data_IF_620024266628
#
_entry.id   IF_620024266628
#
_cell.length_a   1.000
_cell.length_b   1.000
_cell.length_c   1.000
_cell.angle_alpha   90.00
_cell.angle_beta   90.00
_cell.angle_gamma   90.00
#
_symmetry.space_group_name_H-M   'P 1'
#
loop_
_entity.id
_entity.type
_entity.pdbx_description
1 polymer ?
#
# COMPACT_ATOMS: atom_id res chain seq x y z
N UNK A 1 78.23 10.62 1.46
CA UNK A 1 77.10 11.12 0.70
C UNK A 1 76.75 9.94 0.83
N UNK A 2 75.21 9.58 1.02
CA UNK A 2 74.27 8.50 1.06
C UNK A 2 72.94 8.91 0.73
N UNK A 3 72.37 8.68 -0.04
CA UNK A 3 70.73 9.10 -0.44
C UNK A 3 69.93 8.35 0.38
N UNK A 4 69.40 8.47 1.36
CA UNK A 4 68.11 8.09 1.82
C UNK A 4 66.94 7.60 1.02
N UNK A 5 66.92 6.64 0.15
CA UNK A 5 65.34 6.42 -0.72
C UNK A 5 64.43 6.05 0.68
N UNK A 6 63.31 6.73 1.07
CA UNK A 6 61.85 7.00 1.33
C UNK A 6 60.93 5.95 0.81
N UNK A 7 60.76 4.77 0.76
CA UNK A 7 59.62 3.42 0.09
C UNK A 7 58.55 3.84 1.09
N UNK A 8 57.61 4.75 0.21
CA UNK A 8 56.16 5.15 0.75
C UNK A 8 55.55 3.65 0.20
N UNK A 9 54.98 3.19 1.07
CA UNK A 9 53.99 2.02 1.52
C UNK A 9 53.00 2.79 1.14
N UNK A 10 52.51 2.38 -0.26
CA UNK A 10 51.05 2.40 -0.74
C UNK A 10 50.41 1.43 -0.26
N UNK A 11 49.64 1.72 1.33
CA UNK A 11 48.47 0.17 1.69
C UNK A 11 47.23 0.37 0.25
N UNK A 12 47.02 -0.61 -0.32
CA UNK A 12 45.77 -0.46 -1.00
C UNK A 12 45.26 -1.13 -0.24
N UNK A 13 43.97 0.01 0.02
CA UNK A 13 42.84 -0.02 0.54
C UNK A 13 41.74 -1.41 -0.46
N UNK A 14 41.59 -2.42 -0.29
CA UNK A 14 41.04 -3.55 -0.72
C UNK A 14 39.30 -3.00 -0.38
N UNK A 15 38.66 -2.20 -1.19
CA UNK A 15 37.33 -2.20 -1.28
C UNK A 15 36.54 -3.49 -0.82
N UNK A 16 36.87 -3.87 0.22
CA UNK A 16 35.88 -4.87 0.52
C UNK A 16 34.63 -4.07 0.82
N UNK A 17 33.20 -4.85 -0.57
CA UNK A 17 32.03 -3.64 -0.86
C UNK A 17 31.08 -3.91 0.40
N UNK A 18 31.27 -3.41 1.75
CA UNK A 18 30.90 -3.56 2.82
C UNK A 18 29.96 -2.12 2.40
N UNK A 19 28.45 -1.81 2.96
CA UNK A 19 28.08 -0.61 3.03
C UNK A 19 27.96 -0.23 4.07
N UNK A 20 27.71 1.15 3.92
CA UNK A 20 28.40 2.16 5.37
C UNK A 20 27.33 2.04 6.68
N UNK A 21 28.27 2.34 7.34
CA UNK A 21 26.97 1.97 8.49
C UNK A 21 25.90 2.37 8.95
N UNK A 22 25.84 3.75 8.08
CA UNK A 22 24.48 4.86 7.94
C UNK A 22 23.48 3.78 7.44
N UNK A 23 23.76 2.77 6.69
CA UNK A 23 22.30 2.10 5.88
C UNK A 23 22.10 0.30 6.48
N UNK A 24 23.11 0.58 7.68
CA UNK A 24 22.55 -0.91 8.61
C UNK A 24 22.19 -0.03 10.04
N UNK A 25 21.67 0.97 10.25
CA UNK A 25 20.12 1.69 11.28
C UNK A 25 18.90 1.84 10.43
N UNK A 26 18.65 1.39 9.40
CA UNK A 26 17.10 1.76 9.51
C UNK A 26 16.43 0.69 10.48
N UNK A 27 15.11 1.90 10.92
CA UNK A 27 14.24 1.41 11.96
C UNK A 27 13.74 -0.22 11.21
N UNK A 28 13.09 -0.73 12.48
CA UNK A 28 12.42 -1.91 13.05
C UNK A 28 11.06 -1.57 11.39
N UNK A 29 10.44 -3.08 11.14
CA UNK A 29 9.16 -2.86 9.69
C UNK A 29 8.68 -1.62 10.17
N UNK A 30 8.20 -1.14 9.58
CA UNK A 30 7.09 -0.07 9.10
C UNK A 30 5.55 -0.74 8.88
N UNK A 31 4.89 0.00 9.54
CA UNK A 31 3.36 -0.37 8.87
C UNK A 31 3.05 -1.03 7.72
N UNK A 32 3.95 -0.61 6.54
CA UNK A 32 3.82 -1.00 5.26
C UNK A 32 4.35 -2.72 5.00
N UNK A 33 5.38 -3.00 5.66
CA UNK A 33 6.05 -4.49 6.20
C UNK A 33 5.11 -5.15 6.46
N UNK A 34 4.17 -5.09 7.12
CA UNK A 34 3.28 -5.94 8.37
C UNK A 34 2.33 -6.59 7.32
N UNK A 35 1.97 -4.91 6.74
CA UNK A 35 0.81 -5.27 5.64
C UNK A 35 1.00 -6.14 4.75
N UNK A 36 2.37 -6.20 3.70
CA UNK A 36 2.65 -7.27 2.96
C UNK A 36 2.97 -8.50 3.08
N UNK A 37 3.28 -8.60 4.70
CA UNK A 37 4.16 -9.76 5.43
C UNK A 37 2.57 -11.02 6.02
N UNK A 38 1.45 -9.89 6.09
CA UNK A 38 -0.18 -10.36 6.28
C UNK A 38 -0.59 -10.65 5.03
N UNK A 39 -0.56 -9.77 4.08
CA UNK A 39 -1.17 -10.52 2.18
C UNK A 39 0.10 -11.42 1.65
N UNK A 40 0.71 -11.43 2.11
CA UNK A 40 1.47 -12.99 1.68
C UNK A 40 1.31 -14.27 2.59
N UNK A 41 0.87 -14.14 3.91
CA UNK A 41 0.54 -15.34 4.34
C UNK A 41 -1.06 -15.60 3.86
N UNK A 42 -2.18 -14.16 3.90
CA UNK A 42 -3.20 -14.59 3.31
C UNK A 42 -3.31 -15.42 1.91
N UNK A 43 -2.38 -14.74 1.11
CA UNK A 43 -2.36 -15.35 -0.16
C UNK A 43 -1.84 -17.16 0.17
N UNK A 44 -0.66 -17.20 0.92
CA UNK A 44 -0.36 -18.72 1.05
C UNK A 44 -1.22 -19.37 0.86
N UNK A 45 -2.22 -19.14 1.99
CA UNK A 45 -3.12 -19.34 2.60
C UNK A 45 -4.33 -20.14 1.86
N UNK A 46 -4.52 -18.87 0.72
CA UNK A 46 -5.42 -19.89 -0.22
C UNK A 46 -5.16 -20.34 -1.32
N UNK A 47 -3.71 -20.49 -1.66
CA UNK A 47 -2.96 -21.65 -2.11
C UNK A 47 -3.14 -22.86 -1.77
N UNK A 48 -3.08 -23.16 -0.52
CA UNK A 48 -3.18 -24.42 0.42
C UNK A 48 -4.76 -25.19 0.43
N UNK A 49 -5.90 -23.70 0.62
CA UNK A 49 -7.36 -23.96 0.92
C UNK A 49 -7.08 -24.65 -0.18
N UNK A 50 -6.84 -24.40 -1.75
CA UNK A 50 -7.36 -25.04 -3.13
C UNK A 50 -6.93 -26.53 -2.93
N UNK A 51 -5.96 -27.36 -2.31
CA UNK A 51 -5.92 -28.77 -1.74
C UNK A 51 -6.37 -29.24 -0.32
N UNK A 52 -7.08 -28.06 0.19
CA UNK A 52 -7.82 -28.62 1.25
C UNK A 52 -6.97 -28.73 2.45
N UNK A 53 -5.50 -28.47 2.76
CA UNK A 53 -4.07 -28.20 3.41
C UNK A 53 -4.89 -27.01 4.56
N UNK A 54 -4.69 -27.38 6.02
CA UNK A 54 -4.53 -26.51 7.25
C UNK A 54 -3.63 -25.34 6.73
N UNK A 55 -4.52 -24.17 7.07
CA UNK A 55 -4.06 -22.91 7.02
C UNK A 55 -2.50 -22.71 7.45
N UNK A 56 -1.29 -22.08 7.76
CA UNK A 56 -0.41 -21.92 8.27
C UNK A 56 -0.48 -20.69 9.52
N UNK A 57 0.18 -20.36 10.43
CA UNK A 57 -0.37 -20.09 11.43
C UNK A 57 1.44 -18.85 11.63
N UNK A 58 1.22 -17.63 11.76
CA UNK A 58 1.94 -16.42 11.64
C UNK A 58 2.98 -16.93 13.43
N UNK A 59 3.99 -16.54 13.09
CA UNK A 59 4.97 -17.44 14.37
C UNK A 59 5.74 -16.38 14.32
N UNK A 60 6.15 -15.18 15.85
CA UNK A 60 6.71 -14.29 15.83
C UNK A 60 8.45 -14.20 15.68
N UNK A 61 8.82 -16.10 16.32
CA UNK A 61 9.90 -16.28 15.98
C UNK A 61 10.40 -17.21 14.71
N UNK A 62 10.00 -17.20 14.01
CA UNK A 62 10.00 -17.66 12.60
C UNK A 62 10.08 -16.42 11.94
N UNK A 63 9.00 -15.18 12.10
CA UNK A 63 8.81 -13.49 11.67
C UNK A 63 9.99 -13.24 11.89
N UNK A 64 10.99 -13.26 12.67
CA UNK A 64 12.29 -12.93 12.85
C UNK A 64 13.72 -13.28 12.47
N UNK A 65 13.49 -14.62 12.35
CA UNK A 65 14.57 -15.42 11.43
C UNK A 65 14.38 -15.02 9.99
N UNK A 66 13.18 -15.25 9.41
CA UNK A 66 12.73 -14.39 8.03
C UNK A 66 13.62 -13.01 7.97
N UNK A 67 13.09 -12.15 8.34
CA UNK A 67 13.24 -10.88 8.42
C UNK A 67 14.53 -10.47 8.63
N UNK A 68 15.23 -10.84 9.31
CA UNK A 68 16.77 -10.90 9.51
C UNK A 68 17.37 -11.22 8.55
N UNK A 69 16.83 -12.27 8.16
CA UNK A 69 17.78 -13.01 6.72
C UNK A 69 17.34 -12.22 5.48
N UNK A 70 16.15 -11.76 5.07
CA UNK A 70 15.72 -10.70 4.36
C UNK A 70 16.41 -9.24 4.50
N UNK A 71 17.09 -8.76 5.28
CA UNK A 71 17.40 -7.64 5.99
C UNK A 71 18.99 -7.88 5.74
N UNK A 72 19.84 -8.98 5.64
CA UNK A 72 21.03 -9.28 5.56
C UNK A 72 21.71 -9.71 4.15
N UNK A 73 20.53 -10.28 3.49
CA UNK A 73 20.26 -10.35 1.92
C UNK A 73 20.60 -8.38 1.19
N UNK A 74 20.11 -8.28 2.02
CA UNK A 74 19.93 -6.79 1.05
C UNK A 74 21.01 -5.74 1.65
N UNK A 75 21.51 -5.92 2.57
CA UNK A 75 22.08 -4.72 3.46
C UNK A 75 23.31 -5.37 3.17
N UNK A 76 23.67 -6.93 2.96
CA UNK A 76 25.32 -7.21 3.05
C UNK A 76 25.55 -7.55 1.43
N UNK A 77 24.47 -6.93 0.41
CA UNK A 77 24.63 -7.84 -0.88
C UNK A 77 25.04 -9.03 -1.15
N UNK A 78 23.94 -9.76 -1.00
CA UNK A 78 23.90 -11.08 -1.32
C UNK A 78 22.27 -11.75 -1.51
N UNK A 79 22.55 -12.71 -2.07
CA UNK A 79 20.68 -13.84 -2.48
C UNK A 79 21.16 -15.21 -2.32
N UNK A 80 21.01 -16.19 -1.26
CA UNK A 80 21.80 -17.03 -1.09
C UNK A 80 20.85 -17.88 0.26
N UNK A 81 20.29 -18.51 0.50
CA UNK A 81 19.55 -19.54 1.36
C UNK A 81 20.61 -19.41 2.97
N UNK A 82 22.27 -19.33 2.52
CA UNK A 82 23.15 -19.21 3.39
C UNK A 82 23.58 -18.11 4.01
N UNK A 83 23.53 -17.10 4.80
CA UNK A 83 23.60 -16.38 5.28
C UNK A 83 25.21 -15.82 4.86
N UNK A 84 25.97 -14.19 4.77
CA UNK A 84 27.44 -14.28 4.76
C UNK A 84 28.07 -14.56 5.97
N UNK A 85 27.93 -14.80 7.49
CA UNK A 85 28.54 -15.57 8.48
C UNK A 85 27.80 -17.01 8.10
N UNK A 86 27.57 -17.83 7.38
CA UNK A 86 27.69 -19.19 7.00
C UNK A 86 26.50 -19.72 7.96
N UNK A 87 25.70 -19.05 7.95
CA UNK A 87 24.19 -19.21 8.96
C UNK A 87 23.25 -20.12 7.93
N UNK A 88 23.14 -21.39 8.47
CA UNK A 88 21.87 -21.82 7.77
C UNK A 88 20.62 -21.26 8.40
N UNK A 89 19.38 -21.56 7.56
CA UNK A 89 18.22 -21.42 7.99
C UNK A 89 18.14 -22.22 9.37
N UNK A 90 18.43 -23.84 9.28
CA UNK A 90 17.94 -24.21 10.79
C UNK A 90 18.79 -23.23 11.91
N UNK A 91 20.11 -22.51 11.37
CA UNK A 91 20.67 -21.88 12.61
C UNK A 91 19.94 -20.93 13.10
N UNK A 92 19.31 -19.87 11.81
CA UNK A 92 18.68 -18.45 12.08
C UNK A 92 17.18 -19.11 13.08
N UNK A 93 16.47 -20.00 12.93
CA UNK A 93 15.50 -20.43 13.59
C UNK A 93 15.66 -20.84 14.73
N UNK A 94 17.13 -21.17 14.83
CA UNK A 94 17.30 -21.99 16.56
C UNK A 94 17.85 -20.43 17.19
N UNK A 95 18.49 -19.55 16.72
CA UNK A 95 18.96 -18.61 17.54
C UNK A 95 17.75 -17.48 17.86
N UNK A 96 16.60 -17.70 17.17
CA UNK A 96 15.25 -17.02 17.33
C UNK A 96 14.75 -17.88 19.05
N UNK A 97 15.17 -18.90 19.44
CA UNK A 97 14.41 -19.72 20.55
C UNK A 97 13.65 -20.63 19.87
N UNK A 98 13.49 -20.69 18.52
CA UNK A 98 12.26 -21.46 17.97
C UNK A 98 12.67 -23.15 17.84
N UNK A 99 11.96 -23.99 18.78
CA UNK A 99 13.00 -25.66 18.59
C UNK A 99 11.51 -26.09 17.36
N UNK A 100 12.18 -26.57 16.11
CA UNK A 100 11.34 -27.35 15.23
C UNK A 100 11.51 -28.64 14.89
N UNK A 101 10.66 -29.63 14.27
CA UNK A 101 11.22 -30.76 13.90
C UNK A 101 11.28 -31.16 12.10
N UNK A 102 10.54 -29.86 11.91
CA UNK A 102 11.09 -29.79 10.29
C UNK A 102 10.74 -28.11 9.94
N UNK A 103 11.50 -28.05 9.19
CA UNK A 103 11.71 -26.44 8.23
C UNK A 103 12.14 -26.22 7.13
N UNK A 104 11.21 -25.28 6.00
CA UNK A 104 11.52 -24.80 5.19
C UNK A 104 11.98 -23.40 4.56
N UNK A 105 12.59 -23.14 3.56
CA UNK A 105 12.68 -21.73 3.49
C UNK A 105 12.44 -21.23 1.69
N UNK A 106 11.96 -20.49 1.62
CA UNK A 106 11.69 -19.80 0.38
C UNK A 106 12.08 -18.74 0.53
N UNK A 107 13.42 -18.18 -0.54
CA UNK A 107 13.57 -16.33 -0.45
C UNK A 107 13.25 -16.36 -2.24
N UNK A 108 12.93 -14.80 -2.31
CA UNK A 108 12.67 -14.44 -3.48
C UNK A 108 13.35 -12.70 -3.45
N UNK A 109 13.98 -12.17 -4.58
CA UNK A 109 14.11 -10.65 -5.03
C UNK A 109 13.24 -10.31 -5.73
N UNK A 110 13.49 -8.86 -6.29
CA UNK A 110 12.67 -7.82 -7.13
C UNK A 110 11.41 -8.14 -7.14
N UNK A 111 10.14 -8.97 -6.86
CA UNK A 111 9.13 -8.53 -6.68
C UNK A 111 8.76 -7.55 -5.85
N UNK A 112 7.80 -6.48 -6.13
CA UNK A 112 7.61 -5.48 -5.26
C UNK A 112 6.24 -5.67 -5.38
N UNK A 113 5.52 -6.46 -4.95
CA UNK A 113 4.23 -6.74 -4.51
C UNK A 113 3.87 -8.26 -4.06
N UNK A 114 3.51 -8.70 -2.78
CA UNK A 114 3.47 -9.88 -2.39
C UNK A 114 2.79 -10.79 -3.32
N UNK A 115 1.92 -10.27 -4.32
CA UNK A 115 1.20 -11.15 -5.47
C UNK A 115 2.54 -11.61 -6.33
N UNK A 116 3.38 -10.74 -6.72
CA UNK A 116 4.04 -11.25 -7.28
C UNK A 116 4.81 -12.06 -6.85
N UNK A 117 5.17 -11.83 -5.76
CA UNK A 117 6.29 -12.43 -5.11
C UNK A 117 5.77 -14.17 -4.78
N UNK A 118 4.81 -14.24 -4.45
CA UNK A 118 3.50 -15.88 -4.37
C UNK A 118 3.41 -16.26 -5.49
N UNK A 119 3.30 -15.76 -6.53
CA UNK A 119 3.12 -15.81 -8.15
C UNK A 119 4.48 -16.54 -8.69
N UNK A 120 5.67 -16.00 -8.31
CA UNK A 120 6.43 -16.27 -8.71
C UNK A 120 7.22 -17.79 -7.32
N UNK A 121 7.09 -17.68 -6.75
CA UNK A 121 6.97 -18.85 -5.79
C UNK A 121 6.10 -19.88 -6.24
N UNK A 122 4.81 -19.92 -6.92
CA UNK A 122 4.31 -21.24 -6.43
C UNK A 122 4.86 -21.20 -8.59
N UNK A 123 5.33 -20.59 -9.18
CA UNK A 123 5.83 -21.61 -10.50
C UNK A 123 7.02 -22.07 -10.32
N UNK A 124 7.76 -22.11 -9.09
CA UNK A 124 9.09 -22.81 -9.13
C UNK A 124 8.70 -24.17 -8.16
N UNK A 125 8.97 -25.15 -9.06
CA UNK A 125 8.44 -26.62 -8.31
C UNK A 125 8.59 -26.90 -6.75
N UNK A 126 10.41 -26.12 -6.58
CA UNK A 126 10.57 -26.46 -5.44
C UNK A 126 9.76 -25.39 -4.17
N UNK A 127 9.95 -24.05 -4.60
CA UNK A 127 9.27 -23.32 -3.64
C UNK A 127 7.53 -23.43 -3.19
N UNK A 128 7.06 -23.69 -4.70
CA UNK A 128 5.98 -24.03 -4.88
C UNK A 128 5.25 -25.64 -3.32
N UNK A 129 6.37 -26.31 -3.52
CA UNK A 129 6.43 -28.06 -2.69
C UNK A 129 6.95 -27.35 -1.44
N UNK A 130 7.10 -25.94 -0.95
CA UNK A 130 7.28 -26.08 0.54
C UNK A 130 6.12 -25.30 1.16
N UNK A 131 5.17 -24.27 -0.20
CA UNK A 131 4.19 -23.63 0.21
C UNK A 131 3.14 -24.58 0.34
N UNK A 132 3.42 -25.65 -0.33
CA UNK A 132 2.14 -26.99 -0.26
C UNK A 132 2.37 -28.23 0.34
N UNK A 133 3.38 -27.68 1.38
CA UNK A 133 3.80 -28.81 2.34
C UNK A 133 2.63 -29.38 3.71
N UNK A 134 1.94 -30.31 3.78
CA UNK A 134 0.69 -30.51 5.00
C UNK A 134 1.38 -30.52 5.94
N UNK A 135 2.76 -31.28 5.78
CA UNK A 135 3.67 -31.42 7.35
C UNK A 135 3.62 -29.68 7.97
N UNK A 136 4.12 -29.31 7.03
CA UNK A 136 4.60 -27.63 7.84
C UNK A 136 3.18 -26.83 8.36
N UNK A 137 3.59 -25.99 9.50
CA UNK A 137 2.20 -25.58 10.07
C UNK A 137 2.05 -24.52 10.47
N UNK A 138 3.57 -23.65 10.82
CA UNK A 138 3.96 -22.24 10.77
C UNK A 138 4.18 -21.95 10.28
N UNK A 139 4.69 -20.08 9.62
CA UNK A 139 5.19 -19.57 9.20
C UNK A 139 5.57 -18.09 9.66
N UNK A 140 7.07 -17.81 9.17
CA UNK A 140 7.37 -16.06 9.12
C UNK A 140 7.65 -15.79 7.94
N UNK A 141 6.94 -14.67 7.46
CA UNK A 141 7.34 -14.04 6.19
C UNK A 141 9.02 -12.30 6.55
N UNK A 142 9.53 -12.37 5.54
CA UNK A 142 9.67 -11.02 6.17
C UNK A 142 10.04 -10.55 4.76
N UNK A 143 9.70 -9.34 4.73
CA UNK A 143 10.29 -8.51 3.32
C UNK A 143 11.24 -7.31 4.08
N UNK A 144 12.25 -6.78 2.48
CA UNK A 144 12.88 -5.76 3.03
C UNK A 144 12.88 -5.02 1.73
N UNK A 145 12.86 -3.73 1.70
CA UNK A 145 12.98 -2.45 0.56
C UNK A 145 14.04 -1.75 0.71
N UNK A 146 15.33 -1.81 -0.28
CA UNK A 146 16.18 -1.08 -0.35
C UNK A 146 16.58 -0.22 -1.45
N UNK A 147 15.79 1.25 -1.19
CA UNK A 147 15.66 2.22 -2.33
C UNK A 147 16.93 2.41 -3.09
N UNK A 148 18.19 2.26 -2.68
CA UNK A 148 19.65 2.82 -3.61
C UNK A 148 20.12 1.48 -3.48
N UNK A 149 19.75 0.64 -4.42
CA UNK A 149 20.12 -0.72 -4.31
C UNK A 149 21.19 -0.50 -5.14
N UNK A 150 22.56 -0.58 -4.63
CA UNK A 150 23.27 -0.27 -5.89
C UNK A 150 24.88 -1.85 -5.96
N UNK A 151 24.62 -2.68 -5.52
CA UNK A 151 25.94 -3.83 -4.75
C UNK A 151 25.70 -4.43 -6.25
N UNK A 152 26.22 -6.07 -5.75
CA UNK A 152 26.26 -6.94 -7.30
C UNK A 152 24.95 -7.34 -7.00
N UNK A 153 24.50 -7.87 -6.32
CA UNK A 153 22.85 -8.06 -6.18
C UNK A 153 22.28 -7.08 -5.79
N UNK A 154 21.21 -6.71 -7.03
CA UNK A 154 20.68 -5.17 -7.25
C UNK A 154 19.15 -5.26 -7.54
N UNK A 155 18.30 -5.68 -6.28
CA UNK A 155 16.49 -5.98 -6.96
C UNK A 155 16.03 -5.17 -6.19
N UNK A 156 16.36 -4.33 -5.66
CA UNK A 156 15.31 -3.53 -4.18
C UNK A 156 14.43 -3.87 -3.18
N UNK A 157 14.09 -4.88 -3.61
CA UNK A 157 13.07 -5.81 -2.95
C UNK A 157 13.60 -7.66 -2.66
N UNK A 158 13.50 -7.67 -1.48
CA UNK A 158 14.05 -8.72 -0.40
C UNK A 158 12.88 -9.47 0.18
N UNK A 159 12.56 -11.01 0.02
CA UNK A 159 11.63 -12.06 0.66
C UNK A 159 12.39 -13.19 1.58
N UNK A 160 11.72 -13.53 2.32
CA UNK A 160 12.16 -14.64 3.25
C UNK A 160 10.82 -15.32 3.52
N UNK A 161 10.35 -16.31 3.52
CA UNK A 161 9.16 -17.27 3.92
C UNK A 161 10.30 -18.44 4.67
N UNK A 162 10.14 -18.31 6.10
CA UNK A 162 10.30 -19.40 6.79
C UNK A 162 9.09 -20.50 6.86
N UNK A 163 8.86 -22.18 6.44
CA UNK A 163 7.75 -22.77 7.44
C UNK A 163 8.82 -23.63 8.16
N UNK A 164 7.98 -23.86 9.59
CA UNK A 164 8.09 -25.02 10.11
C UNK A 164 7.08 -25.71 11.25
N UNK A 165 7.58 -26.67 11.73
CA UNK A 165 6.66 -27.29 12.69
C UNK A 165 7.36 -27.69 13.98
N UNK A 166 6.67 -27.43 15.36
CA UNK A 166 7.75 -27.32 16.26
C UNK A 166 7.66 -28.30 17.25
N UNK A 167 8.88 -28.85 17.35
CA UNK A 167 9.43 -30.26 18.23
C UNK A 167 8.25 -30.59 18.96
N UNK A 168 7.62 -29.82 19.78
CA UNK A 168 6.26 -30.79 20.46
C UNK A 168 5.34 -30.68 19.80
N UNK A 169 4.86 -29.97 18.68
CA UNK A 169 3.77 -30.00 17.78
C UNK A 169 2.80 -29.10 17.76
N UNK A 170 3.15 -28.16 19.22
CA UNK A 170 2.39 -27.04 19.29
C UNK A 170 2.08 -26.00 18.04
N UNK A 171 1.28 -25.17 18.13
CA UNK A 171 1.12 -24.25 17.30
C UNK A 171 1.13 -22.45 18.35
N UNK A 172 2.33 -21.89 17.98
CA UNK A 172 2.10 -20.72 19.20
C UNK A 172 2.30 -19.27 18.15
N UNK A 173 0.90 -19.39 17.56
CA UNK A 173 0.88 -17.75 16.92
C UNK A 173 1.10 -16.55 17.37
N UNK A 174 1.70 -15.86 16.72
CA UNK A 174 2.15 -14.33 16.99
C UNK A 174 1.08 -13.18 17.36
N UNK A 175 1.16 -13.06 18.73
CA UNK A 175 0.18 -11.98 19.58
C UNK A 175 -0.30 -11.42 17.81
N UNK A 176 -1.43 -10.90 18.21
CA UNK A 176 -1.81 -9.92 17.26
C UNK A 176 -1.22 -8.28 17.40
N UNK A 177 -0.94 -7.70 16.04
CA UNK A 177 -0.30 -6.22 16.71
C UNK A 177 -0.58 -5.62 17.92
N UNK A 178 0.24 -5.99 18.63
CA UNK A 178 -0.04 -5.23 20.57
C UNK A 178 -0.46 -3.67 20.43
N UNK A 179 -1.49 -2.89 20.40
CA UNK A 179 -1.99 -1.69 20.62
C UNK A 179 -0.87 -1.18 21.61
N UNK A 180 -0.04 -0.41 21.29
CA UNK A 180 0.99 0.57 22.15
C UNK A 180 0.33 0.80 23.29
N UNK A 181 1.28 0.41 24.44
CA UNK A 181 0.41 0.63 26.18
C UNK A 181 0.07 2.28 25.80
N UNK A 182 -1.00 2.43 26.23
CA UNK A 182 -2.04 3.64 26.77
C UNK A 182 -0.94 4.10 27.81
N UNK A 183 -0.60 4.99 28.66
CA UNK A 183 -0.09 5.43 29.42
C UNK A 183 -0.85 5.47 30.27
N UNK A 184 -1.13 5.05 31.64
CA UNK A 184 -1.78 5.43 32.90
C UNK A 184 -1.98 6.56 33.45
N UNK A 185 -3.54 6.86 33.15
CA UNK A 185 -4.00 8.28 33.24
C UNK A 185 -3.62 8.91 34.69
N UNK A 186 -3.55 9.91 34.90
CA UNK A 186 -3.53 10.32 36.47
C UNK A 186 -4.95 11.28 36.25
N UNK A 187 -5.50 10.83 37.55
CA UNK A 187 -7.28 10.81 37.46
C UNK A 187 -7.27 12.89 37.37
N UNK A 188 -8.50 12.93 36.04
CA UNK A 188 -8.57 14.07 35.32
C UNK A 188 -10.20 14.47 36.03
N UNK A 189 -10.60 15.62 36.17
CA UNK A 189 -12.13 15.57 37.13
C UNK A 189 -13.04 15.22 35.72
N UNK A 190 -14.36 14.70 36.38
CA UNK A 190 -15.27 14.39 35.83
C UNK A 190 -15.83 14.91 34.36
N UNK A 191 -15.21 14.52 33.57
CA UNK A 191 -16.16 14.96 32.12
C UNK A 191 -17.68 14.87 31.37
N UNK A 192 -17.99 16.25 30.76
CA UNK A 192 -19.26 16.60 30.36
C UNK A 192 -19.51 14.97 29.72
N UNK A 193 -20.70 14.46 29.32
CA UNK A 193 -20.50 13.55 28.40
C UNK A 193 -20.18 13.41 26.58
N UNK A 194 -18.67 12.77 26.50
CA UNK A 194 -18.43 12.89 25.09
C UNK A 194 -19.56 12.17 24.33
N UNK A 195 -19.79 12.49 23.03
CA UNK A 195 -20.69 12.38 21.69
C UNK A 195 -20.17 11.32 21.10
N UNK A 196 -20.86 10.08 21.30
CA UNK A 196 -20.56 8.65 21.15
C UNK A 196 -19.66 8.83 19.51
N UNK A 197 -18.29 8.14 19.10
CA UNK A 197 -17.68 8.13 17.73
C UNK A 197 -18.96 7.69 16.93
N UNK A 198 -19.03 8.63 15.87
CA UNK A 198 -20.14 8.48 14.64
C UNK A 198 -18.81 7.73 13.77
N UNK A 199 -19.56 6.39 13.66
CA UNK A 199 -19.50 5.78 12.35
C UNK A 199 -17.98 5.75 11.46
N UNK A 200 -17.76 4.57 11.77
CA UNK A 200 -16.63 3.70 11.14
C UNK A 200 -16.81 3.78 9.41
N UNK A 201 -15.57 5.08 9.01
CA UNK A 201 -15.98 4.90 7.25
C UNK A 201 -15.00 3.49 7.11
N UNK A 202 -15.37 2.53 6.57
CA UNK A 202 -14.23 1.20 5.94
C UNK A 202 -14.41 1.51 4.52
N UNK A 203 -13.17 1.92 3.99
CA UNK A 203 -12.46 2.04 2.62
C UNK A 203 -12.09 0.57 2.36
N UNK A 204 -13.67 -0.23 1.85
CA UNK A 204 -12.69 -1.61 1.22
C UNK A 204 -12.71 -1.27 -0.01
N UNK A 205 -11.86 -1.58 -0.78
CA UNK A 205 -11.74 -1.47 -2.21
C UNK A 205 -12.25 -3.01 -2.79
N UNK A 206 -13.46 -2.60 -3.52
CA UNK A 206 -14.32 -3.74 -3.76
C UNK A 206 -13.88 -3.97 -5.29
N UNK A 207 -13.51 -3.61 -6.28
CA UNK A 207 -12.42 -3.30 -6.99
C UNK A 207 -12.04 -4.51 -7.28
N UNK A 208 -11.63 -5.88 -7.58
CA UNK A 208 -10.96 -6.93 -7.98
C UNK A 208 -9.86 -6.47 -8.72
N UNK A 209 -8.50 -6.05 -8.05
CA UNK A 209 -7.82 -5.60 -9.23
C UNK A 209 -7.64 -7.21 -10.47
N UNK A 210 -7.89 -6.26 -11.36
CA UNK A 210 -7.49 -7.40 -12.57
C UNK A 210 -6.52 -7.50 -12.36
N UNK A 211 -6.20 -8.47 -11.96
CA UNK A 211 -4.27 -9.19 -11.64
C UNK A 211 -3.63 -9.57 -13.09
N UNK A 212 -3.11 -8.48 -13.31
CA UNK A 212 -1.87 -8.35 -14.24
C UNK A 212 -2.21 -6.65 -14.79
N UNK A 213 -1.36 -6.61 -14.73
CA UNK A 213 -0.82 -4.95 -15.60
C UNK A 213 -1.02 -5.51 -16.88
N UNK A 214 -0.77 -6.10 -16.96
CA UNK A 214 -0.55 -7.06 -18.59
C UNK A 214 -2.10 -7.48 -18.93
N UNK A 215 -2.47 -6.53 -20.66
CA UNK A 215 -3.55 -6.95 -21.23
C UNK A 215 -3.61 -8.38 -21.14
N UNK A 216 -4.52 -9.83 -21.09
CA UNK A 216 -4.83 -10.77 -21.15
C UNK A 216 -4.47 -10.75 -23.02
N UNK A 217 -3.13 -10.87 -23.13
CA UNK A 217 -2.75 -11.06 -24.72
C UNK A 217 -3.87 -12.19 -25.51
N UNK A 218 -4.60 -12.71 -24.64
CA UNK A 218 -4.83 -13.89 -25.25
C UNK A 218 -6.68 -13.47 -24.99
N UNK A 219 -7.54 -12.43 -24.81
CA UNK A 219 -8.47 -12.20 -24.29
C UNK A 219 -9.35 -11.77 -26.03
N UNK A 220 -10.24 -12.24 -26.46
CA UNK A 220 -11.05 -12.29 -27.62
C UNK A 220 -11.68 -10.35 -27.85
N UNK A 221 -10.97 -9.31 -28.56
CA UNK A 221 -11.65 -8.37 -27.84
C UNK A 221 -12.56 -8.22 -28.95
N UNK A 222 -13.09 -7.52 -28.26
CA UNK A 222 -14.82 -6.64 -28.82
C UNK A 222 -15.70 -7.82 -28.60
N UNK A 223 -15.60 -8.67 -27.47
CA UNK A 223 -16.75 -9.79 -27.29
C UNK A 223 -17.09 -9.69 -25.97
N UNK A 224 -17.88 -10.48 -25.60
CA UNK A 224 -17.91 -11.17 -24.12
C UNK A 224 -17.32 -12.18 -23.95
N UNK A 225 -16.76 -12.67 -22.85
CA UNK A 225 -16.12 -14.21 -22.77
C UNK A 225 -15.91 -14.05 -20.94
N UNK A 226 -16.85 -15.21 -20.16
CA UNK A 226 -16.66 -15.10 -19.14
C UNK A 226 -17.52 -14.65 -18.08
N UNK A 227 -18.13 -13.84 -18.93
CA UNK A 227 -19.19 -12.82 -18.43
C UNK A 227 -18.82 -11.43 -18.25
N UNK A 228 -17.71 -10.93 -18.66
CA UNK A 228 -17.33 -10.13 -19.18
C UNK A 228 -16.64 -9.26 -20.53
N UNK A 229 -17.18 -7.93 -20.48
CA UNK A 229 -16.72 -7.66 -22.02
C UNK A 229 -15.44 -6.75 -22.49
N UNK A 230 -14.20 -7.20 -23.24
CA UNK A 230 -13.25 -6.79 -23.68
C UNK A 230 -13.20 -6.02 -24.87
N UNK A 231 -12.78 -5.05 -24.76
CA UNK A 231 -12.42 -3.82 -25.95
C UNK A 231 -11.50 -4.43 -26.71
N UNK A 232 -10.41 -3.39 -27.75
CA UNK A 232 -9.64 -3.61 -28.40
C UNK A 232 -8.13 -3.27 -27.52
N UNK A 233 -7.18 -3.64 -28.34
CA UNK A 233 -5.44 -2.87 -27.70
C UNK A 233 -5.84 -1.17 -28.42
N UNK A 234 -6.60 -0.63 -28.99
CA UNK A 234 -6.43 0.49 -29.84
C UNK A 234 -7.28 1.15 -28.89
N UNK A 235 -7.28 2.67 -28.91
CA UNK A 235 -8.06 3.40 -28.58
C UNK A 235 -9.50 3.07 -28.59
N UNK A 236 -10.27 3.12 -27.89
CA UNK A 236 -11.93 3.31 -28.02
C UNK A 236 -12.40 4.19 -28.06
N UNK A 237 -13.71 4.17 -28.29
CA UNK A 237 -14.44 5.64 -28.20
C UNK A 237 -16.02 5.29 -27.91
N UNK A 238 -15.97 4.40 -27.59
CA UNK A 238 -17.82 3.56 -27.68
C UNK A 238 -17.96 2.37 -26.55
N UNK A 239 -18.48 2.18 -25.77
CA UNK A 239 -19.20 1.16 -25.34
C UNK A 239 -19.76 0.28 -26.07
N UNK A 240 -19.87 -0.71 -26.51
CA UNK A 240 -20.66 -1.34 -27.45
C UNK A 240 -22.21 -1.64 -26.93
N UNK A 241 -23.57 -1.94 -27.68
CA UNK A 241 -24.49 -2.30 -27.17
C UNK A 241 -24.56 -3.68 -26.79
N UNK A 242 -23.64 -4.71 -27.39
CA UNK A 242 -23.60 -5.70 -26.76
C UNK A 242 -22.90 -5.92 -25.76
N UNK A 243 -22.56 -5.00 -25.21
CA UNK A 243 -21.88 -4.74 -23.66
C UNK A 243 -22.72 -4.49 -22.60
N UNK A 244 -23.47 -4.36 -22.58
CA UNK A 244 -24.38 -3.88 -21.70
C UNK A 244 -24.95 -4.58 -20.68
N UNK A 245 -24.38 -4.10 -19.40
CA UNK A 245 -25.04 -5.19 -18.40
C UNK A 245 -23.66 -5.96 -18.13
N UNK A 246 -22.84 -5.89 -18.77
CA UNK A 246 -21.32 -6.96 -18.38
C UNK A 246 -20.26 -5.34 -18.35
N UNK A 247 -19.56 -5.92 -17.07
CA UNK A 247 -17.95 -5.46 -16.91
C UNK A 247 -17.23 -5.26 -18.06
N UNK A 248 -16.85 -4.30 -18.30
CA UNK A 248 -16.23 -3.58 -19.08
C UNK A 248 -14.32 -3.75 -18.93
N UNK A 249 -13.33 -3.68 -19.91
CA UNK A 249 -12.18 -3.97 -19.80
C UNK A 249 -11.62 -3.40 -21.04
N UNK A 250 -11.18 -2.18 -21.03
CA UNK A 250 -10.84 -1.15 -22.52
C UNK A 250 -9.15 -2.01 -23.02
N UNK A 251 -8.38 -2.62 -22.35
CA UNK A 251 -7.45 -3.47 -22.52
C UNK A 251 -6.07 -2.57 -22.38
N UNK A 252 -5.55 -1.60 -23.48
CA UNK A 252 -4.52 -0.42 -24.06
C UNK A 252 -5.00 0.10 -24.72
N UNK A 253 -4.62 1.36 -24.79
CA UNK A 253 -5.25 2.96 -25.48
C UNK A 253 -5.15 3.82 -24.88
N UNK A 254 -5.62 4.16 -25.66
CA UNK A 254 -5.94 5.80 -24.98
C UNK A 254 -7.56 5.65 -24.76
N UNK A 255 -8.58 5.32 -24.23
CA UNK A 255 -9.84 5.06 -24.90
C UNK A 255 -10.71 6.32 -23.89
N UNK A 256 -12.39 6.35 -24.73
CA UNK A 256 -12.84 7.56 -24.21
C UNK A 256 -14.44 7.00 -23.91
N UNK A 257 -14.65 6.32 -22.92
CA UNK A 257 -15.78 5.08 -22.55
C UNK A 257 -16.79 6.01 -21.55
N UNK A 258 -18.02 5.66 -22.13
CA UNK A 258 -19.40 6.54 -21.40
C UNK A 258 -20.22 5.07 -21.19
N UNK A 259 -20.31 4.96 -19.97
CA UNK A 259 -21.68 3.92 -19.26
C UNK A 259 -22.58 4.37 -20.13
N UNK A 260 -23.80 3.81 -19.14
CA UNK A 260 -25.45 3.81 -18.99
C UNK A 260 -26.06 4.88 -18.05
N UNK A 261 -26.91 4.74 -18.09
CA UNK A 261 -27.87 5.33 -17.14
C UNK A 261 -28.39 4.14 -15.75
N UNK A 262 -27.43 3.15 -15.81
CA UNK A 262 -27.39 2.16 -14.37
C UNK A 262 -25.99 1.57 -13.89
N UNK A 263 -25.78 0.92 -12.89
CA UNK A 263 -24.83 0.76 -12.54
C UNK A 263 -24.04 -0.26 -13.21
N UNK A 264 -23.04 0.78 -13.63
CA UNK A 264 -21.56 -0.21 -14.36
C UNK A 264 -20.35 -0.41 -13.90
N UNK A 265 -19.56 -1.12 -14.42
CA UNK A 265 -18.43 -1.47 -14.12
C UNK A 265 -17.48 -1.39 -15.43
N UNK A 266 -16.74 -0.43 -15.50
CA UNK A 266 -15.57 0.05 -16.18
C UNK A 266 -13.99 0.09 -16.18
N UNK A 267 -13.26 -0.71 -16.69
CA UNK A 267 -11.69 -0.47 -16.06
C UNK A 267 -10.99 -0.35 -17.30
N UNK A 268 -9.97 0.94 -17.18
CA UNK A 268 -9.14 1.40 -18.58
C UNK A 268 -8.30 0.74 -18.82
N UNK A 269 -7.70 0.07 -17.82
CA UNK A 269 -6.00 -0.89 -17.93
C UNK A 269 -5.31 -0.34 -17.91
N UNK A 270 -4.70 0.17 -19.66
CA UNK A 270 -3.60 1.14 -19.28
C UNK A 270 -3.82 1.70 -20.82
N UNK A 271 -3.64 3.08 -20.73
CA UNK A 271 -3.49 4.33 -21.58
C UNK A 271 -3.94 5.26 -20.75
N UNK A 272 -3.78 6.38 -21.47
CA UNK A 272 -4.32 7.34 -20.80
C UNK A 272 -5.84 7.55 -20.82
N UNK A 273 -6.71 7.13 -20.24
CA UNK A 273 -8.12 7.03 -20.66
C UNK A 273 -9.27 8.39 -20.14
N UNK A 274 -10.11 8.79 -20.49
CA UNK A 274 -11.16 9.03 -20.18
C UNK A 274 -12.53 8.43 -19.63
N UNK A 275 -13.25 8.07 -19.09
CA UNK A 275 -14.02 7.24 -18.66
C UNK A 275 -15.00 8.13 -17.54
N UNK A 276 -16.30 7.77 -18.32
CA UNK A 276 -17.85 8.62 -17.87
C UNK A 276 -18.62 7.57 -16.99
N UNK A 277 -18.94 7.58 -15.99
CA UNK A 277 -19.96 6.31 -15.14
C UNK A 277 -21.70 6.42 -16.22
N UNK A 278 -21.73 8.14 -16.23
CA UNK A 278 -22.82 8.24 -16.84
C UNK A 278 -23.98 8.64 -15.33
N UNK A 279 -24.72 7.62 -15.01
CA UNK A 279 -25.80 7.69 -14.04
C UNK A 279 -25.69 5.95 -13.24
N UNK A 280 -26.21 5.81 -12.17
CA UNK A 280 -26.41 5.15 -11.50
C UNK A 280 -25.30 4.65 -10.72
N UNK A 281 -25.48 3.52 -9.34
CA UNK A 281 -24.23 3.30 -8.80
C UNK A 281 -22.76 2.85 -9.07
N UNK A 282 -21.86 3.24 -9.71
CA UNK A 282 -21.26 2.95 -10.81
C UNK A 282 -19.58 2.41 -10.24
N UNK A 283 -18.93 1.34 -10.86
CA UNK A 283 -17.58 0.73 -10.33
C UNK A 283 -17.02 1.40 -11.39
N UNK A 284 -15.47 2.60 -11.29
CA UNK A 284 -14.58 2.83 -12.11
C UNK A 284 -13.38 2.65 -11.84
N UNK A 285 -12.35 2.20 -12.95
CA UNK A 285 -10.79 1.85 -12.54
C UNK A 285 -10.28 2.82 -13.75
N UNK A 286 -9.25 3.79 -13.38
CA UNK A 286 -8.14 4.26 -14.48
C UNK A 286 -7.35 3.42 -14.76
N UNK A 287 -5.96 2.90 -14.27
CA UNK A 287 -5.72 1.71 -14.25
C UNK A 287 -3.88 2.39 -14.32
N UNK A 288 -3.33 2.28 -15.31
CA UNK A 288 -1.52 2.72 -15.56
C UNK A 288 -2.02 3.95 -16.43
N UNK A 289 -1.03 4.89 -16.46
CA UNK A 289 -0.87 6.16 -17.07
C UNK A 289 -2.46 7.09 -17.07
N UNK A 290 -2.00 8.35 -16.94
CA UNK A 290 -2.90 9.59 -16.24
C UNK A 290 -4.16 9.19 -16.86
N UNK A 291 -5.00 9.14 -16.15
CA UNK A 291 -6.56 8.73 -16.28
C UNK A 291 -7.48 10.20 -15.95
N UNK A 292 -8.79 10.03 -16.54
CA UNK A 292 -9.43 11.22 -16.34
C UNK A 292 -11.30 10.37 -15.95
N UNK A 293 -11.68 10.38 -14.71
CA UNK A 293 -13.10 9.36 -14.54
C UNK A 293 -13.83 10.42 -14.17
N UNK A 294 -15.23 10.35 -14.45
CA UNK A 294 -16.05 11.40 -13.81
C UNK A 294 -17.32 10.22 -13.90
N UNK A 295 -17.47 9.80 -12.44
CA UNK A 295 -18.91 8.91 -11.80
C UNK A 295 -19.88 9.46 -12.77
N UNK A 296 -20.43 10.55 -12.45
CA UNK A 296 -21.90 11.24 -12.92
C UNK A 296 -23.14 11.30 -11.65
N UNK A 297 -23.92 10.53 -12.07
CA UNK A 297 -24.99 10.63 -11.07
C UNK A 297 -25.68 8.89 -10.49
N UNK A 298 -25.22 9.35 -8.85
CA UNK A 298 -25.50 8.03 -8.16
C UNK A 298 -23.89 8.04 -7.48
N UNK A 299 -23.98 6.82 -6.32
CA UNK A 299 -22.75 6.55 -5.39
C UNK A 299 -22.05 6.14 -6.19
N UNK A 300 -20.56 6.56 -6.54
CA UNK A 300 -19.61 5.62 -7.27
C UNK A 300 -18.82 5.33 -6.54
N UNK A 301 -18.10 4.48 -6.87
CA UNK A 301 -16.74 3.83 -6.40
C UNK A 301 -15.54 4.09 -7.86
N UNK A 302 -14.79 5.49 -7.06
CA UNK A 302 -13.47 5.23 -8.43
C UNK A 302 -12.43 5.08 -7.73
N UNK A 303 -11.35 4.56 -8.63
CA UNK A 303 -9.89 4.03 -8.39
C UNK A 303 -9.53 4.82 -9.62
N UNK A 304 -8.42 5.48 -9.40
CA UNK A 304 -7.07 5.60 -10.52
C UNK A 304 -6.48 4.93 -10.49
N UNK A 305 -5.85 4.30 -9.74
CA UNK A 305 -4.48 3.67 -9.17
C UNK A 305 -3.07 3.66 -9.89
N UNK A 306 -2.98 3.67 -11.05
CA UNK A 306 -1.27 4.24 -10.86
C UNK A 306 -0.88 5.77 -12.18
N UNK A 307 -0.26 6.33 -11.55
CA UNK A 307 0.50 7.67 -12.25
C UNK A 307 -0.51 9.01 -11.58
N UNK A 308 -0.79 10.01 -12.75
CA UNK A 308 -1.37 10.96 -11.87
C UNK A 308 -2.68 11.10 -12.77
N UNK A 309 -3.55 10.86 -11.75
CA UNK A 309 -5.22 10.84 -12.22
C UNK A 309 -6.13 12.27 -11.58
N UNK A 310 -6.84 12.52 -12.53
CA UNK A 310 -8.33 13.28 -12.26
C UNK A 310 -9.51 12.55 -12.17
N UNK A 311 -9.72 12.38 -10.84
CA UNK A 311 -11.39 11.93 -10.13
C UNK A 311 -12.21 12.67 -9.93
N UNK A 312 -13.49 12.97 -10.33
CA UNK A 312 -14.33 13.14 -9.96
C UNK A 312 -15.50 12.26 -9.91
N UNK A 313 -16.35 12.56 -8.46
CA UNK A 313 -17.39 11.90 -8.25
C UNK A 313 -18.40 12.35 -8.90
N UNK A 314 -19.21 13.88 -8.87
CA UNK A 314 -20.29 14.74 -9.25
C UNK A 314 -21.52 14.90 -8.43
N UNK A 315 -22.37 13.94 -9.19
CA UNK A 315 -23.70 13.71 -8.01
C UNK A 315 -23.72 12.84 -7.20
N UNK A 316 -23.68 12.86 -5.78
CA UNK A 316 -23.79 11.43 -4.89
C UNK A 316 -23.14 11.43 -3.90
N UNK A 317 -23.11 10.21 -2.80
CA UNK A 317 -22.35 10.36 -1.95
C UNK A 317 -21.07 9.23 -2.70
N UNK A 318 -19.81 9.64 -3.01
CA UNK A 318 -19.17 9.00 -3.52
C UNK A 318 -17.91 8.22 -2.75
N UNK A 319 -17.24 7.61 -3.03
CA UNK A 319 -15.77 7.00 -2.81
C UNK A 319 -14.63 7.52 -3.61
N UNK A 320 -13.28 7.88 -3.78
CA UNK A 320 -12.76 7.94 -4.39
C UNK A 320 -11.47 7.71 -4.11
N UNK A 321 -10.48 7.29 -4.53
CA UNK A 321 -8.76 7.12 -4.51
C UNK A 321 -8.04 7.05 -5.63
N UNK A 322 -7.07 7.79 -5.09
CA UNK A 322 -6.04 8.26 -6.05
C UNK A 322 -5.56 7.28 -6.51
N UNK A 323 -4.49 6.63 -5.47
CA UNK A 323 -3.98 5.55 -5.97
C UNK A 323 -2.18 5.90 -5.33
N UNK A 324 -1.50 5.76 -6.61
CA UNK A 324 -0.14 5.64 -6.70
C UNK A 324 -0.10 7.68 -7.28
N UNK A 325 1.36 8.63 -6.99
CA UNK A 325 1.53 8.92 -7.78
C UNK A 325 0.59 10.23 -6.95
N UNK A 326 0.39 11.51 -7.96
CA UNK A 326 0.21 12.94 -7.12
C UNK A 326 -1.41 12.92 -8.58
N UNK A 327 -2.31 13.10 -7.38
CA UNK A 327 -3.67 12.82 -7.93
C UNK A 327 -4.85 14.27 -7.49
N UNK A 328 -5.72 14.14 -8.38
CA UNK A 328 -6.51 15.34 -8.30
C UNK A 328 -7.54 14.46 -8.07
N UNK A 329 -8.65 14.64 -6.92
CA UNK A 329 -10.31 14.09 -6.49
C UNK A 329 -10.88 15.34 -5.81
N UNK A 330 -11.80 15.48 -6.91
CA UNK A 330 -13.22 16.42 -6.45
C UNK A 330 -13.97 15.27 -6.21
N UNK A 331 -15.01 15.16 -4.82
CA UNK A 331 -16.40 14.74 -4.65
C UNK A 331 -17.39 14.84 -5.39
N UNK A 332 -17.86 16.42 -5.30
CA UNK A 332 -18.96 16.90 -6.28
C UNK A 332 -20.01 17.29 -5.06
N UNK A 333 -21.14 16.75 -5.19
CA UNK A 333 -22.49 16.82 -4.40
C UNK A 333 -22.55 15.52 -3.89
N UNK A 334 -22.73 16.06 -2.65
CA UNK A 334 -22.83 14.58 -1.34
C UNK A 334 -21.92 14.10 -0.56
N UNK A 335 -22.31 13.66 0.71
CA UNK A 335 -21.30 13.21 1.47
C UNK A 335 -20.43 11.86 0.90
N UNK A 336 -19.01 12.64 0.43
CA UNK A 336 -18.19 12.15 -0.18
C UNK A 336 -16.72 11.57 0.80
N UNK A 337 -16.48 10.73 0.52
CA UNK A 337 -15.33 9.89 0.91
C UNK A 337 -13.41 9.91 0.03
N UNK A 338 -13.31 10.76 0.25
CA UNK A 338 -11.73 11.14 -0.54
C UNK A 338 -10.28 10.28 -0.23
N UNK A 339 -9.63 10.04 -0.50
CA UNK A 339 -8.40 9.36 -0.29
C UNK A 339 -7.53 9.10 -1.48
N UNK A 340 -6.48 10.09 -1.17
CA UNK A 340 -4.83 10.36 -2.46
C UNK A 340 -4.06 8.99 -2.70
N UNK A 341 -3.85 7.99 -1.05
CA UNK A 341 -3.69 7.28 -1.08
C UNK A 341 -1.88 7.52 -1.13
N UNK A 342 -1.03 7.30 -1.73
CA UNK A 342 0.29 7.54 -2.28
C UNK A 342 0.78 8.82 -3.48
N UNK A 343 0.78 9.88 -3.04
CA UNK A 343 1.54 10.91 -3.03
C UNK A 343 1.56 12.56 -2.69
N UNK A 344 1.45 13.49 -3.42
CA UNK A 344 1.10 14.74 -3.27
C UNK A 344 -0.45 15.06 -4.14
N UNK A 345 -1.60 14.82 -3.04
CA UNK A 345 -2.58 14.74 -3.69
C UNK A 345 -3.52 15.92 -3.71
N UNK A 346 -4.36 16.62 -4.61
CA UNK A 346 -5.27 17.75 -4.04
C UNK A 346 -7.00 16.90 -4.09
N UNK A 347 -7.28 17.08 -2.80
CA UNK A 347 -8.45 16.88 -2.19
C UNK A 347 -9.40 17.82 -1.77
N UNK A 348 -10.62 17.83 -2.68
CA UNK A 348 -11.76 19.02 -2.84
C UNK A 348 -13.23 17.97 -2.31
N UNK A 349 -13.79 18.61 -1.20
CA UNK A 349 -15.00 17.94 -1.38
C UNK A 349 -16.06 18.10 -1.84
N UNK A 350 -16.42 19.31 -1.92
CA UNK A 350 -17.49 20.30 -2.22
C UNK A 350 -18.39 20.28 -2.06
N UNK A 351 -19.91 19.98 -2.01
CA UNK A 351 -21.11 19.82 -1.26
C UNK A 351 -21.65 18.76 -0.67
N UNK A 352 -21.61 19.12 0.64
CA UNK A 352 -22.09 17.93 1.79
C UNK A 352 -21.15 17.94 2.94
N UNK A 353 -21.19 16.74 3.33
CA UNK A 353 -19.99 16.70 4.82
C UNK A 353 -19.06 15.38 4.71
N UNK A 354 -17.82 16.12 3.87
CA UNK A 354 -17.32 14.85 3.59
C UNK A 354 -16.15 14.46 4.29
N UNK A 355 -15.44 13.71 3.92
CA UNK A 355 -14.58 12.75 4.67
C UNK A 355 -12.85 12.37 4.27
N UNK A 356 -12.42 13.19 4.46
CA UNK A 356 -11.04 13.60 3.85
C UNK A 356 -9.97 12.28 4.68
N UNK A 357 -9.56 11.33 3.54
CA UNK A 357 -8.65 9.90 4.47
C UNK A 357 -7.52 10.61 4.36
N UNK A 358 -6.84 10.72 5.32
CA UNK A 358 -4.96 10.95 5.80
C UNK A 358 -4.49 10.12 6.39
N UNK A 359 -3.82 9.28 5.61
CA UNK A 359 -3.24 7.89 6.05
C UNK A 359 -1.63 7.94 6.42
N UNK A 360 -1.15 7.68 7.30
CA UNK A 360 0.37 7.03 8.17
C UNK A 360 1.28 6.46 7.22
N UNK A 361 1.95 5.98 7.33
CA UNK A 361 2.98 5.51 6.47
C UNK A 361 3.63 5.71 5.01
N UNK A 362 3.30 4.78 4.12
CA UNK A 362 3.36 5.44 2.74
C UNK A 362 3.09 6.97 2.59
N UNK A 363 1.80 6.64 2.68
CA UNK A 363 1.27 8.51 2.70
C UNK A 363 1.81 9.52 2.93
N UNK A 364 2.25 9.52 4.07
CA UNK A 364 2.76 10.44 5.01
C UNK A 364 4.11 11.09 4.75
N UNK A 365 4.16 12.11 4.29
CA UNK A 365 5.24 12.42 3.68
C UNK A 365 6.41 13.46 4.95
N UNK A 366 7.67 12.88 4.57
CA UNK A 366 8.53 13.86 5.52
C UNK A 366 8.88 15.01 5.42
N UNK A 367 8.45 15.15 4.37
CA UNK A 367 8.39 17.27 4.11
C UNK A 367 6.72 17.91 3.74
N UNK A 368 7.06 19.24 4.11
CA UNK A 368 5.52 19.70 3.67
C UNK A 368 5.26 19.88 2.17
N UNK A 369 6.01 19.48 1.36
CA UNK A 369 5.50 19.70 -0.23
C UNK A 369 5.47 18.19 -0.89
N UNK A 370 5.65 17.09 -0.31
CA UNK A 370 5.03 15.70 -0.65
C UNK A 370 3.69 15.10 0.38
N UNK A 371 3.02 16.51 1.20
CA UNK A 371 1.64 16.38 1.71
C UNK A 371 0.25 16.56 0.95
N UNK A 372 -0.48 15.63 1.26
CA UNK A 372 -2.01 16.03 0.44
C UNK A 372 -2.17 17.52 1.28
N UNK A 373 -3.64 17.65 0.03
CA UNK A 373 -3.60 19.05 0.42
C UNK A 373 -5.26 18.99 0.28
N UNK A 374 -5.83 19.28 1.48
CA UNK A 374 -7.26 19.28 1.63
C UNK A 374 -8.09 21.05 1.29
N UNK A 375 -8.58 21.49 0.01
CA UNK A 375 -8.85 22.82 -0.36
C UNK A 375 -10.09 23.44 0.13
N UNK A 376 -11.31 22.69 0.19
CA UNK A 376 -12.26 23.24 0.77
C UNK A 376 -13.47 22.69 1.79
N UNK A 377 -12.17 22.59 3.20
CA UNK A 377 -12.54 21.70 4.40
C UNK A 377 -13.69 22.96 5.11
N UNK A 378 -14.59 22.86 5.41
CA UNK A 378 -15.93 23.40 6.05
C UNK A 378 -16.41 22.69 6.92
N UNK A 379 -17.38 23.18 7.60
CA UNK A 379 -17.71 22.71 9.20
C UNK A 379 -19.23 21.62 8.88
N UNK A 380 -18.43 20.32 8.73
CA UNK A 380 -19.61 19.34 8.34
C UNK A 380 -18.37 18.12 7.97
N UNK A 381 -17.36 18.94 7.41
CA UNK A 381 -16.27 17.36 7.03
C UNK A 381 -15.83 17.23 8.06
N UNK A 382 -15.31 15.71 7.87
CA UNK A 382 -14.18 14.82 8.51
C UNK A 382 -12.92 14.82 8.16
N UNK A 383 -12.06 14.45 8.74
CA UNK A 383 -10.43 13.66 8.57
C UNK A 383 -10.43 12.72 9.09
N UNK A 384 -10.87 11.53 8.41
CA UNK A 384 -10.08 10.27 8.38
C UNK A 384 -8.96 10.20 8.53
N UNK A 385 -8.25 9.34 10.08
CA UNK A 385 -7.00 8.57 10.14
C UNK A 385 -7.12 7.36 10.25
N UNK A 386 -5.87 6.46 9.24
CA UNK A 386 -5.86 5.40 9.40
C UNK A 386 -4.92 4.74 10.08
N UNK A 387 -3.87 3.83 10.30
CA UNK A 387 -2.72 3.57 10.05
C UNK A 387 -2.44 3.40 12.18
N UNK A 388 -3.88 3.47 13.21
CA UNK A 388 -4.10 3.77 14.53
C UNK A 388 -3.70 4.83 14.85
N UNK A 389 -3.91 5.68 13.96
CA UNK A 389 -3.22 6.96 14.39
C UNK A 389 -4.69 8.22 14.64
N UNK A 390 -4.41 8.28 16.36
CA UNK A 390 -5.82 9.27 16.95
C UNK A 390 -5.14 10.61 16.81
N UNK A 391 -6.18 11.25 17.21
CA UNK A 391 -6.23 12.67 17.70
C UNK A 391 -4.92 13.25 18.77
N UNK A 392 -4.99 12.64 19.79
CA UNK A 392 -3.88 12.71 20.05
C UNK A 392 -2.75 12.77 20.18
N UNK A 393 -2.61 12.12 18.84
CA UNK A 393 -0.78 11.54 18.27
C UNK A 393 -0.84 12.91 17.49
N UNK A 394 -1.39 13.81 16.71
CA UNK A 394 -1.15 15.35 15.88
C UNK A 394 -1.00 16.30 16.29
N UNK A 395 0.03 16.94 15.64
CA UNK A 395 0.24 18.28 15.83
C UNK A 395 0.24 18.77 14.68
N UNK A 396 0.33 19.98 15.02
CA UNK A 396 -0.39 21.66 14.11
C UNK A 396 0.28 21.91 13.60
N UNK A 397 0.96 22.71 12.44
CA UNK A 397 1.48 23.83 12.18
C UNK A 397 1.15 24.66 11.33
N UNK A 398 1.06 26.09 11.83
CA UNK A 398 0.69 27.32 10.50
C UNK A 398 1.23 26.75 9.68
N UNK A 399 1.04 27.27 8.24
CA UNK A 399 1.84 27.31 7.17
C UNK A 399 1.07 28.04 5.91
N UNK A 400 1.66 28.74 5.17
CA UNK A 400 1.51 29.36 3.79
C UNK A 400 1.24 28.50 2.72
N UNK A 401 0.10 28.05 2.08
CA UNK A 401 -0.28 27.50 0.80
C UNK A 401 -0.52 28.17 -0.34
N UNK A 402 0.33 27.76 -1.40
CA UNK A 402 -0.15 28.63 -2.40
C UNK A 402 -0.15 27.21 -3.59
N UNK A 403 -1.33 27.39 -4.27
CA UNK A 403 -1.57 26.50 -5.46
C UNK A 403 -1.69 26.89 -6.62
N UNK A 404 -1.01 26.51 -7.79
CA UNK A 404 -0.86 26.87 -9.29
C UNK A 404 -0.62 27.92 -9.21
N UNK A 405 0.15 28.86 -8.55
CA UNK A 405 0.77 30.24 -8.99
C UNK A 405 -0.52 31.08 -8.18
N UNK A 406 -1.46 30.92 -7.61
CA UNK A 406 -2.99 31.40 -6.68
C UNK A 406 -2.43 32.33 -5.79
N UNK A 407 -3.28 32.94 -5.23
CA UNK A 407 -3.10 33.41 -3.96
C UNK A 407 -2.38 32.71 -2.63
N UNK A 408 -1.70 33.09 -1.59
CA UNK A 408 -1.31 32.40 -1.25
C UNK A 408 -2.46 32.43 0.08
N UNK A 409 -2.79 30.97 0.86
CA UNK A 409 -3.26 30.95 1.69
C UNK A 409 -3.15 30.89 3.20
N UNK A 410 -3.51 31.48 4.21
CA UNK A 410 -2.80 30.83 5.23
C UNK A 410 -3.74 29.21 5.94
N UNK A 411 -3.35 28.04 6.25
CA UNK A 411 -3.26 26.88 6.35
C UNK A 411 -3.04 26.22 7.15
N UNK A 412 -3.19 24.82 7.54
CA UNK A 412 -2.83 24.37 8.88
C UNK A 412 -2.25 23.09 7.95
N UNK A 413 -1.05 23.25 8.63
CA UNK A 413 -0.39 21.36 8.20
C UNK A 413 -0.76 20.78 9.57
N UNK A 414 -1.23 19.41 9.43
CA UNK A 414 -1.18 18.06 10.50
C UNK A 414 -0.08 17.14 9.96
N UNK A 415 0.61 16.59 11.01
CA UNK A 415 1.36 15.49 11.62
C UNK A 415 1.21 14.69 12.57
N UNK A 416 1.90 13.34 12.45
CA UNK A 416 2.16 12.37 13.27
C UNK A 416 3.80 11.84 13.14
N UNK A 417 4.27 12.21 14.27
CA UNK A 417 5.77 12.60 14.80
C UNK A 417 6.26 13.17 13.93
N UNK A 418 7.10 12.90 12.98
CA UNK A 418 7.60 14.16 11.95
C UNK A 418 7.59 14.19 10.64
N UNK A 419 6.47 13.12 11.01
CA UNK A 419 5.43 12.97 9.26
C UNK A 419 4.23 14.24 8.46
N UNK A 420 4.65 14.75 8.09
CA UNK A 420 3.25 15.75 7.19
C UNK A 420 1.74 14.35 6.65
N UNK A 421 1.07 14.60 7.23
CA UNK A 421 -0.09 13.58 6.66
C UNK A 421 -0.87 14.52 5.55
N UNK A 422 -1.46 15.84 5.84
CA UNK A 422 -2.23 16.49 5.15
C UNK A 422 -1.95 18.50 5.50
N UNK A 423 -2.56 18.82 4.50
CA UNK A 423 -2.54 20.52 4.72
C UNK A 423 -3.78 20.85 4.31
N UNK A 424 -4.72 21.39 5.38
CA UNK A 424 -6.22 22.00 5.65
C UNK A 424 -6.34 23.48 5.10
N UNK A 425 -6.66 23.88 3.76
CA UNK A 425 -6.01 25.39 3.39
C UNK A 425 -7.25 25.80 3.93
N UNK A 426 -7.03 27.65 4.15
CA UNK A 426 -7.85 28.40 4.81
C UNK A 426 -8.07 27.79 6.15
N UNK A 427 -8.12 27.21 6.73
CA UNK A 427 -8.02 26.68 8.32
C UNK A 427 -7.07 26.73 9.45
N UNK A 428 -7.60 27.42 10.32
CA UNK A 428 -6.61 27.69 11.32
C UNK A 428 -6.74 26.22 12.35
N UNK A 429 -5.43 26.57 13.18
CA UNK A 429 -5.54 25.00 14.08
C UNK A 429 -7.00 25.40 15.29
N UNK A 430 -7.58 26.28 15.38
CA UNK A 430 -8.52 25.58 16.60
C UNK A 430 -9.80 25.39 15.92
N UNK A 431 -9.96 25.49 14.68
CA UNK A 431 -11.05 25.01 13.70
C UNK A 431 -10.78 23.17 13.63
N UNK A 432 -9.71 22.37 13.52
CA UNK A 432 -9.43 21.44 13.46
C UNK A 432 -9.26 20.57 15.18
N UNK A 433 -11.03 20.65 15.74
CA UNK A 433 -10.58 20.02 16.98
C UNK A 433 -11.06 18.60 16.73
N UNK A 434 -10.40 18.11 18.35
CA UNK A 434 -10.72 16.19 18.14
C UNK A 434 -12.38 15.67 16.94
N UNK A 435 -13.17 16.59 17.26
CA UNK A 435 -14.49 16.10 16.94
C UNK A 435 -15.03 16.14 15.27
N UNK A 436 -13.65 16.08 14.53
CA UNK A 436 -13.53 16.70 13.01
C UNK A 436 -13.14 15.42 12.55
N UNK A 437 -12.04 14.63 13.74
CA UNK A 437 -11.57 13.28 13.37
C UNK A 437 -12.12 12.63 13.66
N UNK A 438 -11.76 11.50 12.82
CA UNK A 438 -12.65 9.85 12.58
C UNK A 438 -11.46 8.76 12.48
N UNK A 439 -11.50 7.71 12.85
CA UNK A 439 -11.00 6.51 12.38
C UNK A 439 -11.62 5.99 11.46
N UNK A 440 -10.72 5.81 10.76
CA UNK A 440 -10.79 5.04 9.21
C UNK A 440 -9.75 4.09 9.29
N UNK A 441 -10.68 3.06 8.66
CA UNK A 441 -9.91 1.32 8.55
C UNK A 441 -9.15 1.30 6.96
#
# INVERSE_FOLDING_TARGET
MLEQKNSGSQSVDILTGERSASQLSQPAPTTTNQDFIYKVLELTNIERSKLSFSPLTLNTQLLNAAQNHTQNMALQDFFDHTGKDGSSMGNRITATGYKFRSAAENIAAGSSTPEQVLSSWMTSSGHRANILNPNLKEIGIGYYFLANDTGSVNYNHYWTQVFATSLDGSVNPAPPPTPTPTPTPTPVPTPTPTPTPSTLVSITSPIPNATGDGSPTTAPKNTASGGNYFLSDAADTQIPASAAGLPIFALSGKDNLTGGAGADTINGMQGADTINGAGGDDLLSGGKDSDSIDGGAGNDFISGNNDNDRLIGSDGNDTIRGGKENDILIGGNGDDVLAGDRGQDILTGGAGNDTFILAGGLSASATLIGADVITDFVAGDKIGLTDGIGFANLTFEAVSLQLDGGASAASTAIKSGSNYLGIVQGVSQSQLAASVFVSAI
#
